data_IF_337485777935
#
_entry.id   IF_337485777935
#
_cell.length_a   1.000
_cell.length_b   1.000
_cell.length_c   1.000
_cell.angle_alpha   90.00
_cell.angle_beta   90.00
_cell.angle_gamma   90.00
#
_symmetry.space_group_name_H-M   'P 1'
#
loop_
_entity.id
_entity.type
_entity.pdbx_description
1 polymer ?
#
# COMPACT_ATOMS: atom_id res chain seq x y z
N UNK A 1 44.04 -47.84 -41.46
CA UNK A 1 43.18 -47.21 -40.66
C UNK A 1 43.42 -45.97 -39.65
N UNK A 2 44.13 -44.96 -39.74
CA UNK A 2 44.62 -43.69 -39.51
C UNK A 2 44.46 -42.38 -39.90
N UNK A 3 43.97 -42.52 -41.56
CA UNK A 3 43.81 -41.13 -42.07
C UNK A 3 42.70 -40.38 -42.39
N UNK A 4 41.46 -41.07 -41.78
CA UNK A 4 40.28 -40.64 -41.83
C UNK A 4 39.57 -39.62 -40.36
N UNK A 5 39.89 -39.87 -39.43
CA UNK A 5 39.66 -39.24 -38.41
C UNK A 5 39.84 -37.88 -37.96
N UNK A 6 40.83 -36.91 -38.88
CA UNK A 6 41.41 -36.22 -38.75
C UNK A 6 40.51 -34.78 -39.19
N UNK A 7 40.10 -35.57 -40.32
CA UNK A 7 39.10 -34.63 -41.28
C UNK A 7 37.85 -33.98 -40.36
N UNK A 8 36.99 -34.82 -40.00
CA UNK A 8 35.86 -34.40 -39.39
C UNK A 8 36.01 -33.44 -38.40
N UNK A 9 37.04 -33.18 -37.29
CA UNK A 9 37.41 -32.28 -36.32
C UNK A 9 37.35 -30.67 -37.19
N UNK A 10 37.91 -30.29 -38.07
CA UNK A 10 38.68 -29.49 -38.44
C UNK A 10 36.21 -28.65 -39.35
N UNK A 11 36.05 -29.00 -39.52
CA UNK A 11 34.44 -28.89 -40.37
C UNK A 11 33.65 -28.22 -39.29
N UNK A 12 33.80 -29.04 -37.73
CA UNK A 12 32.48 -28.38 -37.16
C UNK A 12 33.18 -26.97 -35.65
N UNK A 13 34.61 -26.49 -36.26
CA UNK A 13 35.34 -25.44 -35.76
C UNK A 13 34.13 -24.47 -36.40
N UNK A 14 34.56 -24.52 -38.16
CA UNK A 14 33.83 -23.17 -38.52
C UNK A 14 32.89 -22.73 -38.83
N UNK A 15 31.90 -23.83 -38.53
CA UNK A 15 30.46 -23.44 -38.31
C UNK A 15 30.33 -22.81 -37.10
N UNK A 16 30.84 -23.01 -35.91
CA UNK A 16 30.85 -21.85 -34.80
C UNK A 16 30.77 -20.55 -34.99
N UNK A 17 31.47 -19.94 -36.18
CA UNK A 17 31.96 -18.49 -36.23
C UNK A 17 31.09 -17.67 -36.72
N UNK A 18 29.40 -18.08 -37.50
CA UNK A 18 28.47 -17.35 -37.69
C UNK A 18 27.85 -16.99 -36.61
N UNK A 19 28.77 -15.10 -36.13
CA UNK A 19 27.80 -14.60 -35.30
C UNK A 19 28.10 -13.34 -34.71
N UNK A 20 28.91 -12.56 -35.45
CA UNK A 20 29.26 -11.12 -35.07
C UNK A 20 28.93 -9.96 -35.54
N UNK A 21 27.94 -9.78 -35.51
CA UNK A 21 27.18 -8.13 -35.89
C UNK A 21 28.13 -7.54 -35.61
N UNK A 22 29.29 -6.63 -36.90
CA UNK A 22 29.83 -5.73 -36.64
C UNK A 22 28.64 -4.93 -36.19
N UNK A 23 28.44 -4.76 -35.63
CA UNK A 23 27.80 -3.07 -34.89
C UNK A 23 29.14 -1.53 -35.22
N UNK A 24 28.58 -1.35 -36.43
CA UNK A 24 29.16 -0.21 -37.24
C UNK A 24 29.09 1.23 -35.75
N UNK A 25 29.84 1.30 -35.57
CA UNK A 25 29.97 2.44 -34.91
C UNK A 25 30.17 3.69 -35.16
N UNK A 26 29.40 5.06 -35.27
CA UNK A 26 29.11 5.88 -36.31
C UNK A 26 29.91 6.83 -35.47
N UNK A 27 31.21 6.88 -36.01
CA UNK A 27 31.83 8.38 -35.13
C UNK A 27 31.45 9.69 -35.92
N UNK A 28 30.95 10.22 -34.50
CA UNK A 28 30.48 11.37 -34.87
C UNK A 28 31.80 12.32 -34.31
N UNK A 29 32.42 12.89 -35.20
CA UNK A 29 33.43 14.58 -34.76
C UNK A 29 32.93 14.78 -33.69
N UNK A 30 33.66 15.26 -32.59
CA UNK A 30 33.06 16.06 -31.68
C UNK A 30 33.91 17.80 -31.78
N UNK A 31 32.81 18.39 -32.31
CA UNK A 31 33.17 19.85 -32.50
C UNK A 31 33.34 19.97 -30.99
N UNK A 32 34.12 20.31 -30.61
CA UNK A 32 34.34 21.03 -28.65
C UNK A 32 34.41 22.59 -28.71
N UNK A 33 34.65 23.35 -29.87
CA UNK A 33 34.70 24.45 -30.03
C UNK A 33 33.20 25.06 -30.62
N UNK A 34 32.17 25.85 -29.68
CA UNK A 34 31.05 25.98 -30.59
C UNK A 34 29.42 26.21 -29.73
N UNK A 35 29.37 25.01 -28.59
CA UNK A 35 28.47 24.66 -27.87
C UNK A 35 29.07 25.17 -26.45
N UNK A 36 28.90 25.71 -25.63
CA UNK A 36 28.76 25.89 -24.04
C UNK A 36 27.66 25.16 -24.06
N UNK A 37 27.45 23.97 -23.38
CA UNK A 37 26.14 23.42 -22.30
C UNK A 37 26.40 24.35 -21.33
N UNK A 38 25.42 25.16 -21.20
CA UNK A 38 24.87 25.68 -19.72
C UNK A 38 24.15 24.77 -18.69
N UNK A 39 24.53 24.97 -17.63
CA UNK A 39 24.32 23.58 -16.94
C UNK A 39 22.59 24.27 -16.92
N UNK A 40 22.30 22.52 -16.79
CA UNK A 40 20.55 22.57 -16.88
C UNK A 40 20.06 22.65 -16.10
N UNK A 41 18.89 24.20 -16.09
CA UNK A 41 18.09 24.93 -15.77
C UNK A 41 17.63 24.26 -14.47
N UNK A 42 17.61 23.95 -13.28
CA UNK A 42 16.74 23.21 -12.78
C UNK A 42 15.67 24.23 -11.86
N UNK A 43 15.36 25.20 -12.02
CA UNK A 43 14.85 26.02 -11.26
C UNK A 43 13.54 26.06 -11.81
N UNK A 44 12.87 26.38 -13.14
CA UNK A 44 11.92 25.70 -13.94
C UNK A 44 10.82 24.28 -12.76
N UNK A 45 11.67 23.29 -12.60
CA UNK A 45 11.38 22.32 -11.56
C UNK A 45 10.92 22.80 -10.16
N UNK A 46 11.11 24.20 -9.61
CA UNK A 46 10.43 24.67 -8.56
C UNK A 46 8.99 25.02 -8.88
N UNK A 47 8.35 23.42 -9.42
CA UNK A 47 6.85 23.77 -9.19
C UNK A 47 6.31 23.63 -7.54
N UNK A 48 5.69 24.98 -7.51
CA UNK A 48 5.28 25.34 -6.02
C UNK A 48 4.48 23.47 -5.66
N UNK A 49 5.54 23.25 -4.40
CA UNK A 49 5.29 22.13 -3.77
C UNK A 49 3.57 21.70 -3.48
N UNK A 50 3.59 22.94 -2.84
CA UNK A 50 2.27 23.68 -2.50
C UNK A 50 1.13 23.25 -3.45
N UNK A 51 1.02 23.47 -4.77
CA UNK A 51 0.41 23.02 -5.47
C UNK A 51 -0.55 21.67 -5.31
N UNK A 52 -1.59 21.29 -5.48
CA UNK A 52 -2.11 19.85 -5.29
C UNK A 52 -3.21 19.92 -5.63
N UNK A 53 -4.11 18.97 -6.62
CA UNK A 53 -5.38 18.96 -6.72
C UNK A 53 -6.01 17.63 -7.00
N UNK A 54 -6.92 17.11 -5.86
CA UNK A 54 -7.20 15.45 -5.54
C UNK A 54 -7.71 15.02 -6.43
N UNK A 55 -7.40 13.55 -7.15
CA UNK A 55 -8.36 12.60 -7.98
C UNK A 55 -9.08 12.05 -7.46
N UNK A 56 -10.62 12.70 -7.64
CA UNK A 56 -11.54 11.51 -6.44
C UNK A 56 -11.70 10.02 -6.93
N UNK A 57 -11.77 9.08 -6.04
CA UNK A 57 -12.37 7.92 -5.97
C UNK A 57 -12.88 7.60 -6.67
N UNK A 58 -14.38 8.48 -6.16
CA UNK A 58 -15.64 7.94 -5.43
C UNK A 58 -16.66 7.52 -6.44
N UNK A 59 -16.53 8.35 -7.83
CA UNK A 59 -16.94 7.75 -9.73
C UNK A 59 -16.95 6.46 -9.61
N UNK A 60 -15.22 6.09 -9.08
CA UNK A 60 -14.92 4.53 -9.66
C UNK A 60 -15.83 3.35 -8.81
N UNK A 61 -15.15 3.99 -7.14
CA UNK A 61 -15.97 3.29 -6.06
C UNK A 61 -17.37 2.65 -6.45
N UNK A 62 -18.30 4.12 -6.66
CA UNK A 62 -20.07 3.79 -7.22
C UNK A 62 -20.11 3.23 -8.28
N UNK A 63 -19.38 2.74 -9.08
CA UNK A 63 -19.66 2.70 -10.72
C UNK A 63 -19.11 0.97 -10.37
N UNK A 64 -18.02 0.64 -9.71
CA UNK A 64 -17.40 -0.54 -10.41
C UNK A 64 -17.44 -1.53 -8.70
N UNK A 65 -18.43 -0.70 -7.73
CA UNK A 65 -19.12 -1.46 -6.40
C UNK A 65 -18.21 -2.38 -5.86
N UNK A 66 -16.79 -0.92 -5.64
CA UNK A 66 -15.86 -1.69 -5.22
C UNK A 66 -15.77 -1.80 -3.30
N UNK A 67 -15.04 -3.28 -3.13
CA UNK A 67 -15.52 -3.32 -1.49
C UNK A 67 -13.87 -2.95 -0.73
N UNK A 68 -14.57 -2.32 0.33
CA UNK A 68 -13.74 -1.17 1.18
C UNK A 68 -13.21 -2.76 2.18
N UNK A 69 -12.33 -3.05 2.18
CA UNK A 69 -11.38 -3.60 2.69
C UNK A 69 -10.81 -3.75 4.73
N UNK A 70 -10.72 -2.41 5.06
CA UNK A 70 -10.45 -2.16 6.31
C UNK A 70 -11.40 -0.52 6.58
N UNK A 71 -11.86 -0.60 7.76
CA UNK A 71 -12.46 0.61 8.45
C UNK A 71 -11.72 1.00 9.63
N UNK A 72 -10.50 0.43 10.15
CA UNK A 72 -9.77 1.44 10.72
C UNK A 72 -8.49 1.58 10.08
N UNK A 73 -7.71 3.00 10.38
CA UNK A 73 -7.22 3.60 9.92
C UNK A 73 -5.82 4.57 10.81
N UNK A 74 -4.83 3.49 11.64
CA UNK A 74 -3.87 4.49 12.25
C UNK A 74 -2.79 4.97 11.51
N UNK A 75 -2.30 6.43 11.66
CA UNK A 75 -1.47 6.53 10.88
C UNK A 75 0.03 7.19 12.21
N UNK A 76 1.29 6.66 11.93
CA UNK A 76 2.21 6.56 12.67
C UNK A 76 3.18 7.34 11.65
N UNK A 77 3.11 8.66 12.18
CA UNK A 77 4.21 10.15 11.35
C UNK A 77 5.15 10.11 12.37
N UNK A 78 6.97 9.63 11.71
CA UNK A 78 7.72 9.73 12.05
C UNK A 78 8.29 11.34 12.72
N UNK A 79 8.52 12.40 13.76
CA UNK A 79 8.72 13.41 14.32
C UNK A 79 10.36 12.96 15.00
N UNK A 80 10.93 12.15 14.42
CA UNK A 80 12.52 12.42 14.72
C UNK A 80 13.68 13.19 14.17
N UNK A 81 14.29 13.52 15.06
CA UNK A 81 15.70 14.44 14.68
C UNK A 81 15.91 14.50 13.21
N UNK A 82 16.11 13.35 12.12
CA UNK A 82 16.56 12.45 11.40
C UNK A 82 15.19 13.65 10.24
N UNK A 83 14.38 13.33 10.65
CA UNK A 83 13.18 13.96 9.42
C UNK A 83 13.35 15.66 9.51
N UNK A 84 13.95 16.56 10.84
CA UNK A 84 14.47 17.67 10.43
C UNK A 84 15.36 18.36 9.41
N UNK A 85 16.18 17.12 8.66
CA UNK A 85 17.08 17.48 8.03
C UNK A 85 16.29 18.04 6.47
N UNK A 86 16.97 18.66 5.48
CA UNK A 86 16.44 19.25 4.21
C UNK A 86 16.16 18.11 3.41
N UNK A 87 15.55 18.03 2.80
CA UNK A 87 14.73 17.62 1.43
C UNK A 87 14.25 18.07 0.06
N UNK A 88 14.16 18.62 -0.88
CA UNK A 88 13.48 19.27 -1.75
C UNK A 88 13.36 20.61 -1.41
N UNK A 89 13.94 21.19 -0.58
CA UNK A 89 13.82 22.42 -0.24
C UNK A 89 13.73 23.03 1.09
N UNK A 90 13.15 22.01 1.47
CA UNK A 90 11.94 21.92 2.74
C UNK A 90 12.45 20.83 3.91
N UNK A 91 12.39 20.82 5.20
CA UNK A 91 12.92 19.69 5.93
C UNK A 91 11.81 18.23 5.81
N UNK A 92 12.14 16.99 5.42
CA UNK A 92 11.62 16.14 5.27
C UNK A 92 10.61 16.05 6.47
N UNK A 93 10.08 16.16 7.59
CA UNK A 93 8.81 16.71 8.19
C UNK A 93 7.69 17.64 7.67
N UNK A 94 8.32 18.97 7.16
CA UNK A 94 7.25 19.30 6.03
C UNK A 94 7.01 18.65 5.15
N UNK A 95 7.40 17.94 4.19
CA UNK A 95 7.12 17.90 3.31
C UNK A 95 6.61 16.03 3.57
N UNK A 96 7.32 15.53 4.32
CA UNK A 96 5.58 14.15 4.89
C UNK A 96 4.68 14.51 5.45
N UNK A 97 4.32 15.85 5.80
CA UNK A 97 2.98 16.31 6.61
C UNK A 97 2.09 17.31 5.31
N UNK A 98 3.13 17.60 4.02
CA UNK A 98 2.26 18.18 2.92
C UNK A 98 1.92 16.99 2.01
N UNK A 99 2.66 15.57 2.44
CA UNK A 99 1.55 14.41 1.42
C UNK A 99 0.94 14.01 2.45
N UNK A 100 0.96 13.74 3.52
CA UNK A 100 -0.35 13.53 4.84
C UNK A 100 -1.51 14.18 4.18
N UNK A 101 -1.31 15.70 4.26
CA UNK A 101 -2.18 16.39 3.91
C UNK A 101 -2.77 16.22 2.83
N UNK A 102 -2.22 15.86 1.40
CA UNK A 102 -2.73 15.35 0.43
C UNK A 102 -3.62 14.13 -0.08
N UNK A 103 -2.88 13.34 1.12
CA UNK A 103 -3.47 11.98 1.29
C UNK A 103 -4.92 12.05 2.23
N UNK A 104 -5.16 12.66 3.14
CA UNK A 104 -6.33 13.48 3.49
C UNK A 104 -7.27 14.03 2.66
N UNK A 105 -6.80 15.30 1.98
CA UNK A 105 -7.81 15.58 0.39
C UNK A 105 -8.14 14.34 -0.32
N UNK A 106 -7.21 13.63 -0.46
CA UNK A 106 -7.73 12.42 -1.52
C UNK A 106 -8.49 11.13 -0.56
N UNK A 107 -8.74 11.40 0.36
CA UNK A 107 -9.20 10.10 1.19
C UNK A 107 -11.36 10.09 0.07
N UNK A 108 -11.55 9.20 -0.22
CA UNK A 108 -13.32 8.82 -0.50
C UNK A 108 -13.93 8.90 0.83
N UNK A 109 -15.71 9.10 0.44
CA UNK A 109 -16.09 9.08 1.85
C UNK A 109 -16.19 7.60 2.07
N UNK A 110 -15.49 7.32 3.18
CA UNK A 110 -15.67 5.76 3.84
C UNK A 110 -15.61 6.47 5.41
N UNK A 111 -16.73 5.24 6.19
CA UNK A 111 -16.50 5.37 7.71
C UNK A 111 -15.35 4.66 7.82
N UNK A 112 -14.14 5.44 8.45
CA UNK A 112 -13.23 5.12 8.97
C UNK A 112 -13.27 5.35 10.69
N UNK A 113 -12.44 4.71 11.30
CA UNK A 113 -11.84 5.27 12.88
C UNK A 113 -10.36 5.18 12.83
N UNK A 114 -10.08 5.95 13.99
CA UNK A 114 -8.12 5.80 13.89
C UNK A 114 -7.79 7.29 14.49
N UNK A 115 -6.79 7.53 14.42
CA UNK A 115 -6.19 8.80 14.81
C UNK A 115 -4.44 9.23 13.75
N UNK A 116 -3.96 10.09 13.74
CA UNK A 116 -2.64 10.68 13.66
C UNK A 116 -1.86 10.34 14.78
N UNK A 117 -1.07 9.48 14.84
CA UNK A 117 0.50 9.50 15.73
C UNK A 117 1.68 10.09 15.52
N UNK A 118 2.18 10.25 16.80
CA UNK A 118 3.78 10.96 15.72
C UNK A 118 4.66 10.44 16.61
N UNK A 119 5.82 10.06 16.64
CA UNK A 119 6.83 9.56 17.39
C UNK A 119 7.62 10.70 18.48
N UNK A 120 7.74 10.48 19.36
CA UNK A 120 8.90 11.86 19.83
C UNK A 120 9.80 12.46 19.77
N UNK A 121 9.43 13.30 18.82
CA UNK A 121 11.27 13.79 18.43
C UNK A 121 12.23 14.94 19.41
N UNK A 122 11.70 15.10 20.41
CA UNK A 122 12.14 15.54 21.72
C UNK A 122 13.27 14.89 22.47
N UNK A 123 14.14 13.84 21.74
CA UNK A 123 15.17 13.22 22.86
C UNK A 123 16.12 13.91 22.88
N UNK A 124 16.21 14.87 23.66
CA UNK A 124 17.20 15.78 24.38
C UNK A 124 17.34 15.00 25.27
N UNK A 125 17.22 13.60 25.56
CA UNK A 125 17.97 13.43 27.13
C UNK A 125 19.04 13.44 27.25
N UNK A 126 19.63 14.96 28.21
CA UNK A 126 20.67 13.85 28.87
C UNK A 126 20.60 13.31 29.91
N UNK A 127 21.62 12.49 29.96
CA UNK A 127 21.55 11.50 31.22
C UNK A 127 20.93 12.06 32.49
N UNK A 128 21.03 12.63 33.00
CA UNK A 128 20.02 13.53 34.67
C UNK A 128 18.70 13.50 33.81
N UNK A 129 18.17 13.83 32.53
CA UNK A 129 16.64 13.88 32.28
C UNK A 129 16.04 12.56 32.77
N UNK A 130 16.99 11.14 32.33
CA UNK A 130 16.60 9.73 33.00
C UNK A 130 16.47 9.47 34.68
N UNK A 131 17.19 9.83 35.10
CA UNK A 131 17.79 9.92 36.64
C UNK A 131 16.68 11.01 37.32
N UNK A 132 16.75 11.85 36.81
CA UNK A 132 15.20 12.97 37.37
C UNK A 132 13.67 12.31 36.98
N UNK A 133 13.60 11.41 36.07
CA UNK A 133 12.26 11.26 36.08
C UNK A 133 12.03 9.97 36.86
N UNK A 134 12.06 10.18 38.40
CA UNK A 134 11.03 9.82 39.29
C UNK A 134 9.41 10.37 39.10
N UNK A 135 8.74 8.81 38.66
CA UNK A 135 7.65 9.08 38.58
C UNK A 135 6.63 9.48 38.25
N UNK A 136 6.43 10.81 37.06
CA UNK A 136 5.97 11.95 36.84
C UNK A 136 5.35 12.26 35.86
N UNK A 137 6.86 12.12 34.48
CA UNK A 137 7.12 13.18 33.74
C UNK A 137 6.73 12.36 31.98
N UNK A 138 6.29 10.87 32.49
CA UNK A 138 5.79 10.51 31.23
C UNK A 138 4.69 11.30 30.63
N UNK A 139 4.92 11.63 29.46
CA UNK A 139 3.73 12.18 28.70
C UNK A 139 2.98 11.41 28.55
N UNK A 140 1.74 11.35 29.28
CA UNK A 140 0.60 11.01 29.71
C UNK A 140 -0.65 11.68 28.23
N UNK A 141 0.07 11.26 27.13
CA UNK A 141 -1.21 12.16 26.38
C UNK A 141 -1.69 10.58 25.70
N UNK A 142 -3.06 10.31 26.53
CA UNK A 142 -4.40 9.31 26.37
C UNK A 142 -3.96 9.12 24.84
N UNK A 143 -3.80 7.41 24.53
CA UNK A 143 -3.80 7.37 22.85
C UNK A 143 -5.10 7.14 22.63
N UNK A 144 -6.16 7.83 21.72
CA UNK A 144 -7.49 7.54 21.72
C UNK A 144 -7.74 7.37 20.37
N UNK A 145 -8.50 6.40 19.74
CA UNK A 145 -9.51 6.03 18.51
C UNK A 145 -10.67 7.04 17.85
N UNK A 146 -10.20 8.03 17.19
CA UNK A 146 -11.89 8.96 17.18
C UNK A 146 -12.58 8.09 15.61
N UNK A 147 -13.44 9.10 15.68
CA UNK A 147 -13.97 9.03 13.83
C UNK A 147 -12.97 10.00 13.24
N UNK A 148 -12.49 8.93 12.18
CA UNK A 148 -11.45 9.69 11.38
C UNK A 148 -11.70 10.94 10.53
N UNK A 149 -11.90 12.18 11.14
CA UNK A 149 -12.28 13.46 9.77
C UNK A 149 -10.88 13.42 9.33
N UNK A 150 -10.75 14.41 7.97
CA UNK A 150 -9.68 14.29 7.69
C UNK A 150 -9.51 15.62 7.50
N UNK A 151 -10.04 16.69 7.97
CA UNK A 151 -10.15 18.17 8.38
C UNK A 151 -9.51 18.23 10.13
N UNK A 152 -10.11 17.21 10.67
CA UNK A 152 -9.68 17.30 11.97
C UNK A 152 -7.77 16.43 12.05
N UNK A 153 -7.86 15.18 11.37
CA UNK A 153 -6.60 14.92 11.22
C UNK A 153 -5.53 15.66 10.72
N UNK A 154 -5.55 16.47 9.75
CA UNK A 154 -5.09 17.84 9.29
C UNK A 154 -4.40 18.75 10.28
N UNK A 155 -5.38 19.23 11.44
CA UNK A 155 -5.29 20.02 12.21
C UNK A 155 -4.01 19.74 13.42
N UNK A 156 -4.30 17.95 13.32
CA UNK A 156 -3.66 17.46 14.36
C UNK A 156 -2.11 17.36 13.74
N UNK A 157 -2.14 17.30 12.56
CA UNK A 157 -0.66 16.91 11.79
C UNK A 157 0.25 18.23 11.77
N UNK A 158 -0.93 19.28 12.12
CA UNK A 158 0.03 20.61 11.71
C UNK A 158 0.42 21.17 13.36
N UNK A 159 -0.68 21.33 14.19
CA UNK A 159 -0.26 21.66 15.53
C UNK A 159 0.69 21.00 16.58
N UNK A 160 1.58 21.66 17.43
CA UNK A 160 2.79 20.95 18.24
C UNK A 160 2.08 20.51 19.43
N UNK A 161 1.19 21.00 19.92
CA UNK A 161 0.25 20.58 21.26
C UNK A 161 -0.48 19.93 21.45
N UNK A 162 -1.21 19.15 20.21
CA UNK A 162 -2.22 18.32 20.37
C UNK A 162 -1.45 16.52 19.88
N UNK A 163 -0.94 16.72 20.16
CA UNK A 163 0.35 15.21 19.52
C UNK A 163 0.10 14.13 20.43
N UNK A 164 -0.69 13.16 20.42
CA UNK A 164 -0.62 11.78 20.31
C UNK A 164 0.57 11.49 19.91
N UNK A 165 1.49 11.31 20.65
CA UNK A 165 2.91 11.30 20.96
C UNK A 165 2.73 9.52 21.31
N UNK A 166 3.59 8.35 20.49
CA UNK A 166 4.11 7.86 20.73
C UNK A 166 5.16 7.07 20.90
N UNK A 167 5.58 6.86 22.17
CA UNK A 167 6.69 6.16 22.40
C UNK A 167 7.91 7.21 22.86
N UNK A 168 9.33 6.88 22.95
CA UNK A 168 10.19 7.08 23.20
C UNK A 168 11.24 7.91 21.90
N UNK A 169 10.36 7.75 20.44
CA UNK A 169 10.76 8.87 19.54
C UNK A 169 11.39 7.36 18.46
N UNK A 170 12.04 5.98 19.26
CA UNK A 170 11.81 4.77 18.15
C UNK A 170 10.63 4.64 17.63
N UNK A 171 10.53 3.90 16.20
CA UNK A 171 9.26 3.59 15.64
C UNK A 171 9.07 2.52 16.28
N UNK A 172 10.04 1.43 16.91
CA UNK A 172 9.07 0.13 17.25
C UNK A 172 8.61 0.03 18.71
N UNK A 173 9.07 1.45 19.46
CA UNK A 173 8.46 1.91 20.77
C UNK A 173 6.98 2.33 20.33
N UNK A 174 6.73 2.96 19.45
CA UNK A 174 5.38 3.85 18.76
C UNK A 174 4.67 2.98 18.51
N UNK A 175 5.53 1.83 17.55
CA UNK A 175 4.21 0.80 17.15
C UNK A 175 3.91 0.10 18.54
N UNK A 176 4.79 -0.68 19.24
CA UNK A 176 4.02 -1.26 20.36
C UNK A 176 3.34 -0.26 21.16
N UNK A 177 3.49 0.94 21.33
CA UNK A 177 2.32 1.94 22.21
C UNK A 177 1.13 1.89 21.01
N UNK A 178 1.22 1.87 20.03
CA UNK A 178 -0.31 2.13 19.22
C UNK A 178 -0.95 0.52 19.11
N UNK A 179 0.14 -0.50 18.73
CA UNK A 179 -0.32 -1.80 18.77
C UNK A 179 -1.78 -2.09 20.02
N UNK A 180 -1.94 -1.60 20.95
CA UNK A 180 -2.44 -1.56 22.24
C UNK A 180 -4.03 -1.67 21.32
N UNK A 181 -4.05 -0.03 20.42
CA UNK A 181 -5.61 0.51 20.18
C UNK A 181 -5.80 -0.54 18.86
N UNK A 182 -4.66 -1.16 18.23
CA UNK A 182 -5.30 -1.65 17.00
C UNK A 182 -5.82 -3.04 17.48
N UNK A 183 -5.32 -3.96 18.63
CA UNK A 183 -5.89 -4.93 19.05
C UNK A 183 -7.37 -4.75 19.47
N UNK A 184 -7.49 -3.66 20.17
CA UNK A 184 -8.51 -3.52 21.15
C UNK A 184 -9.61 -2.77 20.12
N UNK A 185 -9.13 -2.37 18.94
CA UNK A 185 -10.26 -1.62 17.27
C UNK A 185 -10.61 -3.13 16.82
N UNK A 186 -11.80 -3.37 16.22
CA UNK A 186 -13.08 -3.85 16.32
C UNK A 186 -12.92 -4.03 14.37
N UNK A 187 -12.63 -4.57 14.17
CA UNK A 187 -12.25 -4.89 12.27
C UNK A 187 -10.75 -5.06 11.48
N UNK A 188 -11.07 -4.76 10.79
CA UNK A 188 -9.70 -5.00 10.26
C UNK A 188 -8.85 -3.52 9.91
N UNK A 189 -7.51 -3.42 10.02
CA UNK A 189 -6.82 -2.32 10.03
C UNK A 189 -5.70 -2.16 9.25
N UNK A 190 -5.23 -0.82 9.33
CA UNK A 190 -4.40 -0.08 8.61
C UNK A 190 -3.50 0.79 9.22
N UNK A 191 -2.43 0.41 9.31
CA UNK A 191 -1.29 1.28 9.75
C UNK A 191 -0.20 1.79 8.48
N UNK A 192 -0.63 3.36 8.08
CA UNK A 192 0.10 3.69 7.86
C UNK A 192 1.50 4.48 8.52
N UNK A 193 2.57 4.07 7.98
CA UNK A 193 3.43 4.60 8.29
C UNK A 193 4.35 5.65 7.43
N UNK A 194 4.76 6.71 8.05
CA UNK A 194 5.21 7.88 7.46
C UNK A 194 6.56 8.00 7.60
N UNK A 195 7.87 7.84 7.52
CA UNK A 195 9.07 7.93 8.03
C UNK A 195 9.80 7.79 6.88
N UNK A 196 11.73 8.09 7.32
CA UNK A 196 12.60 8.05 6.39
C UNK A 196 12.78 6.26 6.25
N UNK A 197 13.57 5.84 5.31
CA UNK A 197 13.39 4.70 4.99
C UNK A 197 14.56 4.00 6.12
N UNK A 198 16.03 4.83 5.97
CA UNK A 198 16.82 4.54 7.20
C UNK A 198 16.22 4.10 8.93
N UNK A 199 14.94 4.73 8.80
CA UNK A 199 14.25 4.18 10.27
C UNK A 199 14.20 3.02 10.95
N UNK A 200 13.56 2.21 9.43
CA UNK A 200 13.06 1.12 9.33
C UNK A 200 14.36 -0.01 9.85
N UNK A 201 14.67 -0.13 10.80
CA UNK A 201 15.41 -0.98 11.28
C UNK A 201 15.17 -2.55 11.70
N UNK A 202 15.73 -3.33 11.74
CA UNK A 202 15.54 -4.86 12.26
C UNK A 202 14.08 -4.65 13.15
N UNK A 203 14.59 -4.08 14.43
CA UNK A 203 13.44 -4.11 15.61
C UNK A 203 12.31 -3.40 15.05
N UNK A 204 12.29 -2.94 14.15
CA UNK A 204 10.76 -1.93 13.74
C UNK A 204 9.85 -2.86 12.96
N UNK A 205 10.73 -3.88 12.16
CA UNK A 205 10.02 -4.97 11.09
C UNK A 205 9.62 -6.07 12.37
N UNK A 206 10.68 -6.55 13.30
CA UNK A 206 10.03 -7.64 14.26
C UNK A 206 8.71 -7.11 15.20
N UNK A 207 8.81 -5.63 15.38
CA UNK A 207 7.92 -4.81 15.85
C UNK A 207 6.34 -5.26 14.95
N UNK A 208 6.50 -5.01 13.96
CA UNK A 208 5.52 -5.11 12.91
C UNK A 208 5.11 -6.09 13.15
N UNK A 209 5.44 -7.10 12.71
CA UNK A 209 5.22 -8.62 12.45
C UNK A 209 4.91 -9.76 13.77
N UNK A 210 5.28 -8.94 14.77
CA UNK A 210 4.52 -9.15 16.56
C UNK A 210 3.36 -8.60 15.99
N UNK A 211 2.61 -7.54 15.94
CA UNK A 211 1.34 -7.17 15.94
C UNK A 211 0.65 -7.99 14.66
N UNK A 212 1.25 -8.06 13.18
CA UNK A 212 0.30 -8.87 12.87
C UNK A 212 0.16 -10.55 13.32
N UNK A 213 1.27 -11.04 13.53
CA UNK A 213 0.96 -12.45 14.42
C UNK A 213 -0.25 -12.19 15.17
N UNK A 214 -0.33 -11.22 16.46
CA UNK A 214 -0.97 -11.40 17.56
C UNK A 214 -2.41 -11.32 16.63
N UNK A 215 -2.79 -10.13 16.07
CA UNK A 215 -3.90 -10.10 15.18
C UNK A 215 -4.72 -11.02 14.52
N UNK A 216 -3.93 -11.85 13.76
CA UNK A 216 -4.59 -13.30 13.27
C UNK A 216 -4.52 -14.39 14.33
N UNK A 217 -3.69 -14.31 15.25
CA UNK A 217 -3.94 -15.85 16.36
C UNK A 217 -4.92 -14.86 16.97
N UNK A 218 -5.21 -14.08 17.72
CA UNK A 218 -6.12 -13.84 18.71
C UNK A 218 -7.35 -13.55 18.44
N UNK A 219 -7.31 -12.64 17.17
CA UNK A 219 -8.47 -11.75 16.96
C UNK A 219 -8.76 -12.53 15.15
N UNK A 220 -8.41 -13.26 14.70
CA UNK A 220 -8.55 -13.74 12.91
C UNK A 220 -8.89 -12.13 12.44
N UNK A 221 -8.03 -11.29 12.57
CA UNK A 221 -8.11 -10.51 11.77
C UNK A 221 -6.40 -9.73 10.81
N UNK A 222 -6.82 -9.29 9.75
CA UNK A 222 -5.21 -9.04 9.17
C UNK A 222 -5.23 -7.46 9.33
N UNK A 223 -3.91 -7.03 9.44
CA UNK A 223 -3.04 -5.66 9.46
C UNK A 223 -2.42 -5.80 8.15
N UNK A 224 -2.88 -4.59 7.46
CA UNK A 224 -2.37 -4.06 5.90
C UNK A 224 -1.84 -2.82 6.77
N UNK A 225 0.06 -3.18 6.50
CA UNK A 225 0.79 -2.05 6.55
C UNK A 225 1.67 -1.45 5.47
N UNK A 226 1.09 -0.24 5.43
CA UNK A 226 1.77 0.69 4.00
C UNK A 226 2.63 1.59 4.67
N UNK A 227 3.54 1.93 3.60
CA UNK A 227 5.15 2.85 4.23
C UNK A 227 4.60 3.61 3.40
N UNK A 228 5.11 5.41 3.85
CA UNK A 228 5.95 6.47 2.79
C UNK A 228 7.04 6.61 3.52
N UNK A 229 7.84 6.55 2.87
CA UNK A 229 9.49 7.32 2.97
C UNK A 229 9.21 8.18 2.12
N UNK A 230 9.59 8.97 3.40
CA UNK A 230 10.44 10.93 2.92
C UNK A 230 12.05 10.61 2.40
N UNK A 231 12.03 10.71 1.27
CA UNK A 231 13.60 10.59 0.74
C UNK A 231 14.07 9.63 -0.50
N UNK A 232 14.64 9.72 -1.59
CA UNK A 232 14.68 8.80 -2.34
C UNK A 232 15.77 7.68 -2.82
N UNK A 233 16.50 7.69 -1.11
CA UNK A 233 17.57 7.28 -1.30
C UNK A 233 17.26 5.67 -0.56
N UNK A 234 17.50 4.51 -1.07
CA UNK A 234 16.90 3.27 -0.44
C UNK A 234 15.31 2.52 -0.83
N UNK A 235 15.01 3.28 -2.05
CA UNK A 235 13.52 2.83 -2.10
C UNK A 235 13.57 0.93 -2.27
N UNK A 236 14.01 0.64 -1.57
CA UNK A 236 14.08 -1.34 -1.44
C UNK A 236 13.41 -1.17 -0.15
N UNK A 237 12.15 -2.19 -0.72
CA UNK A 237 11.32 -2.63 0.39
C UNK A 237 11.72 -3.82 1.10
N UNK A 238 12.22 -2.89 2.36
CA UNK A 238 13.04 -4.37 3.29
C UNK A 238 11.72 -5.12 4.05
N UNK A 239 10.82 -5.19 3.54
CA UNK A 239 9.65 -5.52 4.30
C UNK A 239 8.34 -5.64 3.33
N UNK A 240 8.25 -5.12 2.30
CA UNK A 240 7.07 -5.94 0.94
C UNK A 240 7.68 -6.97 0.64
N UNK A 241 6.89 -8.08 1.88
CA UNK A 241 6.69 -9.52 1.34
C UNK A 241 5.68 -9.81 1.00
N UNK A 242 5.72 -10.65 -0.06
CA UNK A 242 4.63 -10.90 -0.89
C UNK A 242 3.32 -11.64 -0.70
N UNK A 243 3.49 -12.18 0.82
CA UNK A 243 2.66 -12.99 1.38
C UNK A 243 1.66 -11.76 2.27
N UNK A 244 2.01 -10.82 2.54
CA UNK A 244 1.61 -9.70 3.45
C UNK A 244 1.31 -8.70 3.08
N UNK A 245 -0.33 -7.90 3.19
CA UNK A 245 -1.28 -7.15 3.07
C UNK A 245 -0.40 -6.05 3.12
N UNK A 246 0.18 -4.83 2.23
CA UNK A 246 0.66 -3.64 2.46
C UNK A 246 1.78 -3.35 1.52
N UNK A 247 1.72 -2.22 1.46
CA UNK A 247 3.26 -1.83 -0.28
C UNK A 247 3.93 -0.39 0.69
N UNK A 248 5.22 -0.58 0.10
CA UNK A 248 5.89 0.85 0.51
C UNK A 248 6.01 1.51 -0.64
N UNK A 249 6.25 2.58 -0.74
CA UNK A 249 6.09 4.13 -1.65
C UNK A 249 6.72 5.49 -1.25
N UNK A 250 7.81 6.14 -2.41
CA UNK A 250 8.43 6.96 -1.74
C UNK A 250 7.39 8.26 -1.53
N UNK A 251 7.46 9.37 -0.83
CA UNK A 251 7.29 10.70 -0.56
C UNK A 251 6.77 11.05 -1.89
N UNK A 252 7.78 11.21 -3.33
CA UNK A 252 8.04 11.71 -4.40
C UNK A 252 7.03 10.90 -5.31
N UNK A 253 6.30 9.70 -5.37
CA UNK A 253 5.21 8.94 -5.88
C UNK A 253 4.32 9.38 -5.75
N UNK A 254 3.67 9.44 -4.28
CA UNK A 254 2.48 9.64 -4.17
C UNK A 254 1.82 11.41 -4.34
N UNK A 255 3.01 12.18 -3.93
CA UNK A 255 3.01 13.21 -4.57
C UNK A 255 2.42 14.20 -5.33
N UNK A 256 2.23 12.96 -6.23
CA UNK A 256 1.54 13.15 -7.61
C UNK A 256 -0.08 12.54 -7.55
N UNK A 257 -0.87 13.43 -7.63
CA UNK A 257 -2.81 13.43 -7.46
C UNK A 257 -2.90 11.76 -7.94
N UNK A 258 -2.31 11.51 -8.82
CA UNK A 258 -2.41 10.15 -10.06
C UNK A 258 -2.39 9.33 -9.10
N UNK A 259 -0.95 9.19 -8.67
CA UNK A 259 -0.55 7.93 -7.67
C UNK A 259 -1.07 8.20 -6.56
N UNK A 260 -1.33 9.42 -5.74
CA UNK A 260 -2.14 9.25 -4.49
C UNK A 260 -3.73 8.77 -4.69
N UNK A 261 -4.08 8.64 -5.08
CA UNK A 261 -5.44 8.09 -5.95
C UNK A 261 -5.13 6.51 -5.82
N UNK A 262 -4.03 6.30 -6.95
CA UNK A 262 -3.86 4.96 -6.73
C UNK A 262 -3.64 4.04 -5.56
N UNK A 263 -2.12 4.92 -4.75
CA UNK A 263 -2.01 4.48 -3.70
C UNK A 263 -3.51 4.25 -2.62
N UNK A 264 -4.13 5.42 -2.49
CA UNK A 264 -5.83 5.06 -1.83
C UNK A 264 -6.39 4.08 -2.34
N UNK A 265 -7.08 3.80 -3.27
CA UNK A 265 -7.26 2.56 -3.88
C UNK A 265 -6.67 1.39 -3.25
N UNK A 266 -5.47 1.44 -3.44
CA UNK A 266 -4.93 0.28 -2.69
C UNK A 266 -4.57 0.07 -1.12
N UNK A 267 -4.76 1.02 -0.65
CA UNK A 267 -5.42 0.59 0.40
C UNK A 267 -6.49 0.04 1.15
N UNK A 268 -7.54 0.86 0.75
CA UNK A 268 -8.84 0.72 1.27
C UNK A 268 -9.71 -0.13 0.90
N UNK A 269 -9.14 -0.74 -0.94
CA UNK A 269 -10.36 -1.51 -1.64
C UNK A 269 -9.51 -2.39 -2.37
N UNK A 270 -10.01 -3.65 -2.50
CA UNK A 270 -10.02 -4.52 -3.27
C UNK A 270 -11.21 -4.78 -4.45
N UNK A 271 -10.70 -5.72 -5.28
CA UNK A 271 -11.52 -5.67 -6.67
C UNK A 271 -13.19 -5.39 -6.36
N UNK A 272 -13.83 -4.86 -7.44
CA UNK A 272 -15.14 -4.87 -7.48
C UNK A 272 -15.99 -6.22 -6.70
N UNK A 273 -16.80 -5.74 -6.31
CA UNK A 273 -17.70 -6.70 -5.32
C UNK A 273 -18.04 -8.03 -6.66
N UNK A 274 -18.16 -9.33 -6.04
CA UNK A 274 -18.60 -10.18 -6.83
C UNK A 274 -19.99 -10.91 -5.43
N UNK A 275 -21.00 -10.95 -5.59
CA UNK A 275 -21.97 -11.25 -3.91
C UNK A 275 -22.13 -13.03 -3.94
N UNK A 276 -22.44 -13.34 -5.56
CA UNK A 276 -22.72 -14.97 -5.45
C UNK A 276 -21.46 -15.96 -6.05
N UNK A 277 -20.30 -15.39 -6.29
CA UNK A 277 -19.24 -16.11 -6.30
C UNK A 277 -19.22 -16.56 -7.80
N UNK A 278 -20.00 -16.29 -8.76
CA UNK A 278 -20.01 -16.68 -10.13
C UNK A 278 -18.98 -16.22 -11.63
N UNK A 279 -18.10 -15.31 -10.58
CA UNK A 279 -16.95 -14.96 -11.63
C UNK A 279 -17.47 -13.89 -12.04
N UNK A 280 -18.45 -13.46 -12.07
CA UNK A 280 -18.74 -12.16 -12.65
C UNK A 280 -19.32 -11.10 -11.71
N UNK A 281 -18.55 -9.88 -12.05
CA UNK A 281 -18.76 -8.81 -10.53
C UNK A 281 -19.99 -8.00 -10.90
N UNK A 282 -20.73 -7.53 -9.45
CA UNK A 282 -21.82 -7.54 -9.58
C UNK A 282 -22.47 -6.36 -10.43
N UNK A 283 -21.33 -5.29 -10.91
CA UNK A 283 -21.52 -4.23 -11.17
C UNK A 283 -21.98 -4.50 -13.31
N UNK A 284 -21.64 -5.83 -13.51
CA UNK A 284 -21.46 -6.07 -14.93
C UNK A 284 -22.46 -7.56 -14.65
N UNK A 285 -23.11 -8.10 -13.41
CA UNK A 285 -24.07 -9.55 -13.82
C UNK A 285 -25.43 -8.83 -13.65
N UNK A 286 -25.95 -9.31 -15.10
CA UNK A 286 -27.65 -9.30 -15.16
C UNK A 286 -28.53 -10.58 -14.04
N UNK A 287 -27.56 -11.26 -13.51
CA UNK A 287 -28.45 -12.65 -13.00
C UNK A 287 -28.06 -12.28 -11.82
N UNK A 288 -28.25 -11.95 -10.86
CA UNK A 288 -27.82 -12.01 -9.64
C UNK A 288 -28.54 -12.81 -8.47
N UNK A 289 -27.36 -13.78 -7.87
CA UNK A 289 -28.01 -14.95 -6.98
C UNK A 289 -27.66 -16.13 -7.84
N UNK A 290 -26.73 -16.20 -8.49
CA UNK A 290 -26.31 -17.76 -9.39
C UNK A 290 -25.73 -18.62 -8.42
N UNK A 291 -26.41 -19.87 -8.63
CA UNK A 291 -26.45 -21.08 -7.60
C UNK A 291 -24.29 -21.31 -7.70
N UNK A 292 -24.21 -21.56 -6.62
CA UNK A 292 -22.75 -21.90 -6.69
C UNK A 292 -22.38 -22.87 -7.71
N UNK A 293 -21.01 -22.83 -8.17
CA UNK A 293 -20.38 -24.04 -8.69
C UNK A 293 -21.48 -24.14 -10.30
N UNK A 294 -22.05 -23.00 -10.72
CA UNK A 294 -22.80 -23.29 -11.96
C UNK A 294 -21.88 -22.33 -12.83
N UNK A 295 -21.73 -23.37 -14.23
CA UNK A 295 -21.34 -22.44 -15.26
C UNK A 295 -21.83 -21.34 -15.84
N UNK A 296 -21.67 -19.97 -15.80
CA UNK A 296 -22.17 -18.64 -16.20
C UNK A 296 -21.22 -18.50 -17.78
N UNK A 297 -21.85 -17.34 -18.11
CA UNK A 297 -21.97 -16.80 -19.41
C UNK A 297 -21.32 -15.58 -18.65
N UNK A 298 -20.39 -14.40 -19.46
CA UNK A 298 -20.20 -12.97 -19.57
C UNK A 298 -21.00 -12.53 -19.26
N UNK A 299 -22.40 -12.67 -19.04
CA UNK A 299 -23.69 -11.52 -18.39
C UNK A 299 -23.65 -12.31 -16.90
N UNK A 300 -23.56 -13.29 -16.29
CA UNK A 300 -23.37 -13.52 -15.18
C UNK A 300 -24.79 -15.04 -15.16
N UNK A 301 -25.58 -14.85 -16.03
CA UNK A 301 -26.37 -15.78 -16.18
C UNK A 301 -26.23 -17.59 -16.90
N UNK A 302 -26.61 -18.57 -15.77
CA UNK A 302 -26.23 -19.85 -16.34
C UNK A 302 -26.63 -20.36 -17.71
N UNK A 303 -25.51 -21.35 -18.42
CA UNK A 303 -25.23 -21.80 -19.61
C UNK A 303 -26.08 -22.56 -19.73
N UNK A 304 -26.52 -23.28 -18.87
CA UNK A 304 -27.70 -24.17 -18.94
C UNK A 304 -28.64 -23.92 -17.65
N UNK A 305 -29.81 -23.83 -17.93
CA UNK A 305 -30.98 -23.75 -17.10
C UNK A 305 -31.16 -25.24 -16.56
N UNK A 306 -31.66 -24.98 -15.33
CA UNK A 306 -32.41 -26.00 -14.32
C UNK A 306 -33.33 -26.77 -14.90
N UNK A 307 -32.83 -28.15 -15.72
CA UNK A 307 -33.80 -29.28 -16.08
C UNK A 307 -34.55 -29.78 -14.56
N UNK A 308 -35.63 -28.52 -14.27
CA UNK A 308 -36.42 -29.49 -13.26
C UNK A 308 -36.87 -30.89 -13.30
N UNK A 309 -35.88 -31.65 -12.65
CA UNK A 309 -36.06 -33.08 -12.22
C UNK A 309 -37.50 -33.70 -12.75
N UNK A 310 -38.57 -32.90 -12.44
CA UNK A 310 -40.08 -32.66 -12.38
C UNK A 310 -40.72 -32.20 -13.76
N UNK A 311 -39.96 -32.14 -14.60
CA UNK A 311 -40.45 -31.17 -15.76
C UNK A 311 -40.49 -32.73 -16.86
N UNK A 312 -39.76 -33.65 -17.14
CA UNK A 312 -40.33 -34.90 -17.77
C UNK A 312 -40.43 -35.69 -17.37
N UNK A 313 -40.92 -35.86 -15.95
CA UNK A 313 -42.36 -36.94 -15.78
C UNK A 313 -43.40 -36.53 -16.33
N UNK A 314 -43.76 -37.18 -17.25
CA UNK A 314 -45.48 -37.66 -17.71
C UNK A 314 -46.51 -37.65 -16.88
N UNK A 315 -47.61 -36.45 -16.35
CA UNK A 315 -48.48 -36.32 -15.58
C UNK A 315 -49.05 -38.13 -15.31
N UNK A 316 -49.00 -39.13 -16.34
CA UNK A 316 -49.08 -40.14 -15.61
C UNK A 316 -48.19 -40.75 -14.68
N UNK A 317 -46.73 -40.89 -14.59
CA UNK A 317 -46.00 -41.04 -13.46
C UNK A 317 -46.19 -40.81 -12.55
N UNK A 318 -46.39 -39.24 -12.24
CA UNK A 318 -46.81 -38.66 -10.96
C UNK A 318 -48.26 -39.31 -10.38
N UNK A 319 -49.03 -39.88 -11.15
CA UNK A 319 -50.24 -40.61 -10.45
C UNK A 319 -50.22 -41.71 -9.80
N UNK A 320 -48.68 -42.53 -10.05
CA UNK A 320 -48.74 -43.91 -9.54
C UNK A 320 -47.77 -43.92 -8.57
N UNK A 321 -47.22 -42.55 -8.01
CA UNK A 321 -46.24 -42.59 -6.46
C UNK A 321 -47.90 -41.84 -5.61
N UNK A 322 -48.71 -42.22 -5.68
CA UNK A 322 -49.86 -41.54 -4.44
C UNK A 322 -50.64 -42.47 -4.06
N UNK A 323 -49.98 -43.71 -3.88
CA UNK A 323 -50.78 -44.66 -2.90
C UNK A 323 -49.50 -45.92 -2.19
N UNK A 324 -49.02 -45.49 -1.37
CA UNK A 324 -48.74 -46.16 -0.61
C UNK A 324 -48.35 -45.54 0.97
N UNK A 325 -49.19 -45.89 1.75
CA UNK A 325 -49.78 -45.82 3.37
C UNK A 325 -48.63 -46.76 4.22
#
# INVERSE_FOLDING_TARGET
MSHFKKLGLLATVVLLSGCSSTEMLVKVPANADGITVEPYNTNTHKNNIEIFSPLSLQKKINRQQLVQRANNLFVLFDNSASMKEDYRGVSREKYGVMVLDRFHQSLPDINLQGNVYKTNGNIKTSFMSRILSTENNQVNTELAIHRYEPQEMQKRIQDSAGNMIAGDGSLHSAITRISKLITDSRGPAILLLVTRWERIDKKTVIAISRLRQQLILEHERELCVFTVGVGNRYSRARYDQADSCGISVSADKVAQPRDMSHFIERMFFYGPADRDNDGIYDYRDKCPNTEKGRLVRFDGCQRFGTVSPLSNIPRTALAMMGNEK
#
